data_IF_513671805754
#
_entry.id   IF_513671805754
#
_cell.length_a   1.000
_cell.length_b   1.000
_cell.length_c   1.000
_cell.angle_alpha   90.00
_cell.angle_beta   90.00
_cell.angle_gamma   90.00
#
_symmetry.space_group_name_H-M   'P 1'
#
loop_
_entity.id
_entity.type
_entity.pdbx_description
1 polymer ?
#
# COMPACT_ATOMS: atom_id res chain seq x y z
N UNK A 1 1.24 -15.86 -2.89
CA UNK A 1 0.39 -14.89 -3.18
C UNK A 1 1.02 -14.05 -2.06
N UNK A 2 -0.13 -14.27 -0.75
CA UNK A 2 -0.05 -13.29 -0.01
C UNK A 2 1.47 -12.69 0.26
N UNK A 3 2.40 -13.37 0.54
CA UNK A 3 3.67 -13.08 0.83
C UNK A 3 3.88 -12.09 0.25
N UNK A 4 3.81 -12.12 -1.03
CA UNK A 4 3.98 -11.11 -2.20
C UNK A 4 3.33 -9.91 -2.08
N UNK A 5 2.32 -10.27 -1.97
CA UNK A 5 1.22 -8.81 -1.47
C UNK A 5 2.07 -8.17 -0.03
N UNK A 6 2.24 -8.64 0.76
CA UNK A 6 2.86 -8.47 2.17
C UNK A 6 4.17 -7.65 1.48
N UNK A 7 5.29 -8.18 1.06
CA UNK A 7 6.42 -7.76 0.68
C UNK A 7 6.31 -6.44 -0.27
N UNK A 8 5.38 -5.75 -1.21
CA UNK A 8 4.96 -4.47 -1.94
C UNK A 8 4.47 -3.73 -0.66
N UNK A 9 3.39 -4.78 -0.20
CA UNK A 9 3.50 -3.10 1.47
C UNK A 9 4.28 -2.53 1.85
N UNK A 10 5.04 -3.78 2.39
CA UNK A 10 6.31 -3.73 3.31
C UNK A 10 7.43 -2.07 2.37
N UNK A 11 7.53 -2.34 1.11
CA UNK A 11 8.81 -1.54 0.19
C UNK A 11 7.99 -0.41 0.00
N UNK A 12 6.68 -0.17 0.27
CA UNK A 12 5.93 0.80 0.08
C UNK A 12 5.87 1.71 1.70
N UNK A 13 5.87 1.37 2.61
CA UNK A 13 6.17 1.19 3.93
C UNK A 13 4.89 2.70 4.18
N UNK A 14 3.34 2.33 4.33
CA UNK A 14 2.47 3.43 4.20
C UNK A 14 1.91 3.51 6.07
N UNK A 15 1.88 4.37 6.29
CA UNK A 15 2.10 4.67 7.65
C UNK A 15 0.43 4.82 7.97
N UNK A 16 0.35 4.85 9.15
CA UNK A 16 -0.98 5.28 9.77
C UNK A 16 -1.79 6.43 9.27
N UNK A 17 -2.73 7.05 8.69
CA UNK A 17 -3.00 8.13 8.54
C UNK A 17 -2.36 9.24 7.55
N UNK A 18 -1.36 8.10 6.81
CA UNK A 18 -0.41 8.92 5.96
C UNK A 18 -1.16 9.44 4.64
N UNK A 19 -2.02 8.92 4.27
CA UNK A 19 -2.85 9.57 3.05
C UNK A 19 -3.56 10.36 3.28
N UNK A 20 -4.70 10.58 4.10
CA UNK A 20 -5.39 11.73 4.72
C UNK A 20 -4.37 13.27 4.74
N UNK A 21 -3.08 12.89 5.30
CA UNK A 21 -1.98 14.06 5.42
C UNK A 21 -1.45 14.94 3.95
N UNK A 22 -1.37 13.59 3.33
CA UNK A 22 -0.44 13.68 2.02
C UNK A 22 -1.52 14.32 1.10
N UNK A 23 -2.83 13.60 1.25
CA UNK A 23 -3.89 14.69 0.52
C UNK A 23 -4.31 15.90 0.99
N UNK A 24 -4.25 16.12 2.07
CA UNK A 24 -4.41 17.87 2.48
C UNK A 24 -3.39 18.36 2.43
N UNK A 25 -2.27 18.34 1.88
CA UNK A 25 -0.86 19.22 1.54
C UNK A 25 -0.76 19.48 0.38
N UNK A 26 -1.30 17.89 -0.31
CA UNK A 26 -1.31 18.25 -2.29
C UNK A 26 -2.44 19.08 -2.18
N UNK A 27 -3.48 19.00 -1.93
CA UNK A 27 -4.81 19.74 -1.73
C UNK A 27 -4.23 21.34 -1.92
N UNK A 28 -3.89 21.36 -1.13
CA UNK A 28 -2.53 23.02 -0.31
C UNK A 28 -1.75 23.61 -1.27
N UNK A 29 -0.92 23.03 -1.92
CA UNK A 29 0.06 23.24 -2.64
C UNK A 29 -0.44 22.97 -4.25
N UNK A 30 -1.19 22.32 -4.48
CA UNK A 30 -2.08 22.61 -6.06
C UNK A 30 -2.81 23.87 -6.33
N UNK A 31 -3.72 23.95 -5.03
CA UNK A 31 -4.05 25.39 -5.38
C UNK A 31 -2.78 26.79 -5.30
N UNK A 32 -2.05 26.53 -4.52
CA UNK A 32 -0.95 27.37 -4.85
C UNK A 32 0.03 27.58 -6.25
N UNK A 33 -0.04 26.47 -6.84
CA UNK A 33 0.61 25.98 -8.26
C UNK A 33 -0.40 27.10 -9.23
N UNK A 34 -1.42 26.09 -9.00
CA UNK A 34 -2.37 26.81 -9.61
C UNK A 34 -2.55 28.54 -9.86
N UNK A 35 -2.71 29.22 -8.79
CA UNK A 35 -2.75 30.34 -8.34
C UNK A 35 -1.08 30.55 -8.78
N UNK A 36 0.07 30.22 -8.76
CA UNK A 36 1.34 31.09 -9.38
C UNK A 36 0.91 30.61 -11.52
N UNK A 37 0.61 29.73 -11.85
CA UNK A 37 0.43 29.43 -12.88
C UNK A 37 -0.48 30.66 -13.36
N UNK A 38 -1.59 31.47 -12.64
CA UNK A 38 -2.82 32.46 -12.96
C UNK A 38 -1.57 33.90 -13.07
N UNK A 39 -1.06 33.97 -12.09
CA UNK A 39 -0.52 34.98 -11.66
C UNK A 39 0.63 35.26 -12.86
N UNK A 40 1.58 34.14 -13.21
CA UNK A 40 2.45 34.21 -14.62
C UNK A 40 1.79 34.64 -15.74
N UNK A 41 0.27 33.70 -15.75
CA UNK A 41 -0.42 34.18 -16.99
C UNK A 41 -1.03 35.67 -17.24
N UNK A 42 -1.42 36.40 -16.34
CA UNK A 42 -1.63 37.66 -16.30
C UNK A 42 -0.53 38.61 -16.24
N UNK A 43 0.69 38.21 -15.83
CA UNK A 43 1.85 38.78 -16.10
C UNK A 43 2.54 39.05 -17.64
N UNK A 44 2.06 37.56 -18.21
CA UNK A 44 2.15 37.97 -19.99
C UNK A 44 0.79 38.72 -20.37
N UNK A 45 -0.09 38.69 -19.80
CA UNK A 45 -1.19 39.65 -20.58
C UNK A 45 -0.67 40.79 -20.06
N UNK A 46 0.08 41.55 -18.92
CA UNK A 46 0.21 42.80 -18.85
C UNK A 46 1.90 43.79 -19.57
N UNK A 47 2.98 42.55 -19.62
CA UNK A 47 3.89 43.03 -19.78
C UNK A 47 4.64 42.15 -21.13
N UNK A 48 4.12 41.03 -21.14
CA UNK A 48 5.20 39.86 -22.33
C UNK A 48 4.46 38.92 -22.97
N UNK A 49 3.43 39.70 -23.90
CA UNK A 49 2.94 39.43 -25.12
C UNK A 49 3.44 39.74 -26.71
N UNK A 50 3.68 38.68 -27.17
CA UNK A 50 4.11 39.10 -28.66
C UNK A 50 2.84 39.50 -29.60
N UNK A 51 1.96 39.37 -29.40
CA UNK A 51 1.07 39.64 -30.25
C UNK A 51 0.21 41.56 -29.46
N UNK A 52 1.00 42.04 -28.78
CA UNK A 52 1.07 43.10 -27.88
C UNK A 52 0.54 43.14 -26.72
N UNK A 53 1.12 43.93 -25.30
CA UNK A 53 0.83 43.55 -24.21
C UNK A 53 0.23 44.47 -23.92
N UNK A 54 -0.41 44.47 -22.70
CA UNK A 54 -1.85 45.97 -22.73
C UNK A 54 -0.84 47.29 -22.17
N UNK A 55 0.55 46.86 -21.66
CA UNK A 55 1.33 47.85 -21.61
C UNK A 55 1.71 48.56 -22.61
N UNK A 56 1.83 47.29 -23.65
CA UNK A 56 2.34 48.25 -24.82
C UNK A 56 1.79 48.95 -25.84
N UNK A 57 0.43 48.38 -25.56
CA UNK A 57 -0.64 48.66 -26.31
C UNK A 57 -1.50 50.52 -25.85
N UNK A 58 -1.34 50.88 -24.51
CA UNK A 58 -1.42 51.52 -23.97
C UNK A 58 0.06 52.68 -24.18
N UNK A 59 1.20 52.26 -24.22
CA UNK A 59 2.10 53.13 -24.29
C UNK A 59 1.78 53.48 -25.97
N UNK A 60 1.43 52.85 -26.89
CA UNK A 60 1.09 53.31 -28.36
C UNK A 60 -0.09 54.21 -28.10
N UNK A 61 -1.23 53.92 -27.68
CA UNK A 61 -1.87 54.88 -27.61
C UNK A 61 -1.96 56.34 -26.80
N UNK A 62 -0.91 56.30 -26.02
CA UNK A 62 -0.35 57.14 -25.53
C UNK A 62 0.44 58.26 -26.34
N UNK A 63 0.97 57.25 -27.03
CA UNK A 63 1.89 58.30 -28.17
C UNK A 63 0.56 58.68 -29.10
N UNK A 64 -0.06 58.46 -29.68
CA UNK A 64 -1.09 58.57 -30.55
C UNK A 64 -1.78 59.84 -30.10
N UNK A 65 -1.89 59.50 -28.41
CA UNK A 65 -2.64 60.60 -27.48
C UNK A 65 -2.03 62.29 -27.48
N UNK A 66 -0.83 62.05 -27.49
CA UNK A 66 -0.24 63.31 -28.15
C UNK A 66 -0.11 63.93 -29.14
N UNK A 67 -0.47 63.28 -30.37
CA UNK A 67 -0.09 64.00 -31.28
C UNK A 67 -1.46 64.77 -31.59
N UNK A 68 -2.52 63.98 -30.56
CA UNK A 68 -4.23 64.40 -30.82
C UNK A 68 -4.23 65.33 -30.14
N UNK A 69 -3.85 65.41 -28.63
CA UNK A 69 -3.49 66.99 -28.12
C UNK A 69 -2.94 68.08 -28.48
N UNK A 70 -1.95 67.82 -29.49
CA UNK A 70 -1.07 69.10 -30.34
C UNK A 70 -2.39 69.71 -31.23
N UNK A 71 -2.98 68.64 -31.48
CA UNK A 71 -4.24 69.23 -32.64
C UNK A 71 -5.34 69.70 -31.71
N UNK A 72 -5.61 69.76 -30.60
CA UNK A 72 -6.78 69.85 -30.06
C UNK A 72 -6.45 69.97 -28.29
N UNK A 73 -6.08 70.87 -27.74
CA UNK A 73 -5.62 70.91 -26.60
C UNK A 73 -7.01 70.38 -25.60
N UNK A 74 -8.00 70.12 -25.83
CA UNK A 74 -8.90 69.94 -25.20
C UNK A 74 -9.03 68.41 -25.15
N UNK A 75 -8.46 67.83 -25.22
CA UNK A 75 -8.11 65.94 -25.61
C UNK A 75 -6.87 66.10 -24.60
N UNK A 76 -6.12 66.87 -23.95
CA UNK A 76 -5.14 66.83 -23.04
C UNK A 76 -5.49 65.91 -21.71
N UNK A 77 -6.74 65.88 -21.13
CA UNK A 77 -7.40 65.14 -20.20
C UNK A 77 -7.25 63.50 -20.70
N UNK A 78 -7.71 63.20 -21.76
CA UNK A 78 -7.81 61.89 -22.26
C UNK A 78 -6.10 61.43 -22.23
N UNK A 79 -5.20 62.11 -22.58
CA UNK A 79 -3.90 61.68 -22.38
C UNK A 79 -3.40 61.28 -21.18
N UNK A 80 -4.02 62.64 -19.97
CA UNK A 80 -3.45 62.45 -18.63
C UNK A 80 -3.90 61.10 -18.16
N UNK A 81 -5.38 60.44 -18.63
CA UNK A 81 -5.94 59.30 -18.03
C UNK A 81 -5.50 58.06 -18.43
N UNK A 82 -5.04 58.17 -19.75
CA UNK A 82 -4.11 57.12 -20.30
C UNK A 82 -2.80 56.69 -19.58
N UNK A 83 -1.79 58.02 -19.29
CA UNK A 83 -0.63 57.90 -18.66
C UNK A 83 -0.90 57.30 -17.01
N UNK A 84 -1.92 57.32 -16.68
CA UNK A 84 -2.54 57.49 -15.41
C UNK A 84 -2.57 55.74 -15.63
N UNK A 85 -3.50 55.18 -16.20
CA UNK A 85 -3.99 54.13 -16.81
C UNK A 85 -1.94 52.92 -16.84
N UNK A 86 -1.68 53.50 -17.67
CA UNK A 86 -0.07 52.60 -17.78
C UNK A 86 0.27 52.98 -16.54
N UNK A 87 0.40 53.79 -15.57
CA UNK A 87 0.89 53.68 -13.91
C UNK A 87 0.22 52.30 -13.55
N UNK A 88 -0.44 52.61 -12.85
CA UNK A 88 -1.71 51.37 -12.55
C UNK A 88 -1.25 49.99 -13.28
N UNK A 89 -1.35 49.93 -14.08
CA UNK A 89 -0.63 48.93 -14.72
C UNK A 89 0.21 48.01 -14.71
N UNK A 90 1.76 49.09 -14.85
CA UNK A 90 2.77 48.45 -13.80
C UNK A 90 2.82 48.43 -12.31
N UNK A 91 2.04 49.23 -11.68
CA UNK A 91 2.56 48.91 -10.45
C UNK A 91 1.36 47.71 -10.10
N UNK A 92 0.34 46.90 -10.77
CA UNK A 92 -0.39 45.89 -10.59
C UNK A 92 0.63 44.86 -10.93
N UNK A 93 1.09 44.82 -12.12
CA UNK A 93 2.37 43.72 -12.77
C UNK A 93 3.73 43.45 -11.55
N UNK A 94 3.76 45.26 -10.98
CA UNK A 94 4.94 44.49 -10.32
C UNK A 94 4.71 43.98 -8.62
N UNK A 95 3.25 44.16 -8.40
CA UNK A 95 2.77 43.66 -7.14
C UNK A 95 2.43 42.32 -7.42
N UNK A 96 1.95 41.66 -8.14
CA UNK A 96 2.25 40.30 -9.23
C UNK A 96 3.38 39.82 -8.83
N UNK A 97 4.48 40.26 -9.47
CA UNK A 97 5.91 39.87 -9.11
C UNK A 97 6.54 39.59 -8.19
N UNK A 98 5.96 40.99 -7.06
CA UNK A 98 6.54 40.72 -5.66
C UNK A 98 5.82 39.42 -5.10
N UNK A 99 4.79 38.95 -4.99
CA UNK A 99 3.61 38.33 -4.68
C UNK A 99 4.16 37.04 -4.76
N UNK A 100 4.61 37.11 -6.45
CA UNK A 100 5.35 35.80 -6.68
C UNK A 100 6.56 35.31 -6.19
N UNK A 101 7.52 35.92 -5.73
CA UNK A 101 8.57 36.21 -5.31
C UNK A 101 8.82 35.48 -4.29
N UNK A 102 7.11 36.03 -3.06
CA UNK A 102 6.89 35.14 -1.29
C UNK A 102 6.93 34.39 -1.65
N UNK A 103 6.28 33.39 -2.78
CA UNK A 103 5.66 32.20 -2.93
C UNK A 103 6.78 31.20 -2.73
N UNK A 104 7.10 30.91 -1.36
CA UNK A 104 7.74 29.90 -1.21
C UNK A 104 7.20 28.09 -1.61
N UNK A 105 7.60 27.86 -3.31
CA UNK A 105 6.67 26.72 -3.44
C UNK A 105 7.95 25.36 -3.68
N UNK A 106 8.40 24.52 -2.64
CA UNK A 106 9.19 23.71 -3.16
C UNK A 106 8.97 22.65 -4.45
N UNK A 107 9.02 23.03 -5.59
CA UNK A 107 8.44 21.63 -6.71
C UNK A 107 8.81 20.64 -6.47
N UNK A 108 9.97 20.11 -6.12
CA UNK A 108 10.67 18.96 -5.79
C UNK A 108 9.78 18.12 -5.28
N UNK A 109 9.66 18.63 -3.81
CA UNK A 109 8.37 18.34 -2.50
C UNK A 109 7.34 18.11 -3.06
N UNK A 110 6.45 19.34 -4.10
CA UNK A 110 5.19 18.75 -4.58
C UNK A 110 5.24 17.60 -5.44
N UNK A 111 6.51 17.33 -6.15
CA UNK A 111 6.23 16.09 -7.19
C UNK A 111 6.34 15.00 -6.44
N UNK A 112 7.28 14.86 -5.42
CA UNK A 112 7.22 13.64 -4.24
C UNK A 112 5.41 13.29 -3.79
N UNK A 113 5.21 14.54 -3.27
CA UNK A 113 3.69 14.29 -2.55
C UNK A 113 2.63 13.51 -3.88
N UNK A 114 3.17 13.94 -5.41
CA UNK A 114 2.53 13.28 -6.01
C UNK A 114 2.46 12.01 -7.03
N UNK A 115 4.12 11.91 -6.70
CA UNK A 115 4.26 10.09 -6.64
C UNK A 115 3.74 9.37 -6.00
N UNK A 116 3.76 10.05 -4.60
CA UNK A 116 3.73 9.03 -3.43
C UNK A 116 1.89 9.12 -3.80
N UNK A 117 1.76 9.59 -3.47
CA UNK A 117 -0.45 9.50 -3.82
C UNK A 117 -0.52 8.83 -5.17
N UNK A 118 -0.36 8.60 -6.23
CA UNK A 118 0.21 7.94 -7.32
C UNK A 118 0.39 6.51 -6.96
N UNK A 119 1.34 6.51 -6.51
CA UNK A 119 1.90 4.85 -5.84
C UNK A 119 0.98 4.27 -4.79
N UNK A 120 0.08 5.05 -4.38
CA UNK A 120 -0.66 4.78 -2.95
C UNK A 120 -2.18 4.26 -3.77
N UNK A 121 -2.71 5.11 -5.13
CA UNK A 121 -4.09 4.37 -5.45
C UNK A 121 -3.63 3.58 -6.15
N UNK A 122 -2.62 3.54 -7.00
CA UNK A 122 -2.12 2.09 -7.91
C UNK A 122 -1.96 0.98 -6.49
N UNK A 123 -1.91 1.12 -5.74
CA UNK A 123 -1.75 -0.29 -4.90
C UNK A 123 -2.97 -0.34 -4.10
N UNK A 124 -3.59 0.54 -4.13
CA UNK A 124 -4.88 0.72 -3.38
C UNK A 124 -5.98 -0.29 -4.34
N UNK A 125 -6.02 0.17 -5.51
CA UNK A 125 -6.45 -0.33 -6.90
C UNK A 125 -6.15 -1.56 -6.90
N UNK A 126 -4.88 -2.35 -6.63
CA UNK A 126 -4.41 -3.91 -6.97
C UNK A 126 -5.12 -4.76 -5.62
N UNK A 127 -4.86 -4.20 -4.47
CA UNK A 127 -5.78 -4.84 -3.05
C UNK A 127 -6.92 -4.95 -2.97
N UNK A 128 -7.91 -4.14 -3.97
CA UNK A 128 -9.08 -3.62 -3.82
C UNK A 128 -9.62 -3.08 -3.05
N UNK A 129 -8.85 -2.16 -2.33
CA UNK A 129 -9.34 -1.17 -0.77
C UNK A 129 -9.00 0.15 -1.33
N UNK A 130 -9.75 0.83 -0.36
CA UNK A 130 -9.91 2.17 -0.33
C UNK A 130 -8.52 2.89 0.32
N UNK A 131 -7.71 3.91 -0.79
CA UNK A 131 -6.56 4.19 -0.27
C UNK A 131 -6.07 5.20 1.37
N UNK A 132 -7.43 5.22 2.07
CA UNK A 132 -7.43 5.57 3.37
C UNK A 132 -7.51 4.06 4.29
N UNK A 133 -7.89 3.19 3.65
CA UNK A 133 -7.74 2.05 4.01
C UNK A 133 -6.43 0.83 3.96
N UNK A 134 -5.43 1.22 3.15
CA UNK A 134 -4.39 0.58 2.86
C UNK A 134 -3.52 -0.04 3.72
N UNK A 135 -3.39 1.07 4.35
CA UNK A 135 -2.61 0.90 5.96
C UNK A 135 -3.64 -0.55 7.08
N UNK A 136 -4.57 -0.11 7.33
CA UNK A 136 -5.11 -1.25 8.09
C UNK A 136 -5.50 -2.61 7.04
N UNK A 137 -5.67 -2.77 5.73
CA UNK A 137 -5.46 -3.52 5.01
C UNK A 137 -3.95 -4.04 5.24
N UNK A 138 -2.98 -3.85 5.19
CA UNK A 138 -1.21 -4.09 5.09
C UNK A 138 -1.36 -4.58 6.29
N UNK A 139 -1.83 -4.39 7.66
CA UNK A 139 -1.54 -4.59 9.09
C UNK A 139 -2.22 -5.92 9.10
N UNK A 140 -3.69 -6.08 8.72
CA UNK A 140 -4.24 -7.54 8.44
C UNK A 140 -3.70 -9.05 7.23
N UNK A 141 -3.09 -8.40 6.17
CA UNK A 141 -2.44 -8.98 5.77
C UNK A 141 -1.08 -9.68 6.15
N UNK A 142 -0.29 -9.31 7.25
CA UNK A 142 0.62 -8.93 8.24
C UNK A 142 0.30 -9.87 9.26
N UNK A 143 -0.70 -10.32 10.01
CA UNK A 143 -1.47 -10.78 10.79
C UNK A 143 -1.57 -12.48 10.19
N UNK A 144 -2.37 -11.89 9.23
CA UNK A 144 -3.04 -13.34 8.35
C UNK A 144 -1.68 -14.23 7.91
N UNK A 145 -0.41 -13.42 7.36
CA UNK A 145 0.99 -14.29 7.20
C UNK A 145 1.51 -15.17 8.03
N UNK A 146 1.54 -14.17 9.56
CA UNK A 146 1.95 -14.69 10.89
C UNK A 146 1.45 -15.90 10.83
N UNK A 147 0.21 -15.33 10.96
CA UNK A 147 -1.06 -16.64 11.43
C UNK A 147 -0.59 -17.93 10.44
N UNK A 148 -0.49 -18.40 9.16
CA UNK A 148 -0.34 -19.28 8.53
C UNK A 148 0.97 -19.35 8.77
N UNK A 149 2.04 -19.01 8.73
CA UNK A 149 3.45 -19.34 9.33
C UNK A 149 3.65 -20.08 10.91
N UNK A 150 2.56 -19.71 11.90
CA UNK A 150 2.51 -20.07 13.01
C UNK A 150 1.89 -21.62 13.04
N UNK A 151 0.39 -21.83 11.94
CA UNK A 151 0.06 -23.16 11.86
C UNK A 151 1.14 -24.06 10.76
N UNK A 152 1.94 -24.17 10.52
CA UNK A 152 2.86 -24.81 9.49
C UNK A 152 3.55 -25.55 10.19
N UNK A 153 3.67 -24.71 11.45
CA UNK A 153 5.15 -24.80 12.85
C UNK A 153 4.01 -25.96 13.81
N UNK A 154 3.15 -25.76 13.61
CA UNK A 154 2.04 -26.36 14.44
C UNK A 154 1.89 -28.10 14.16
N UNK A 155 1.64 -27.68 12.38
CA UNK A 155 1.60 -29.37 11.74
C UNK A 155 2.25 -30.08 11.73
N UNK A 156 3.80 -29.49 11.82
CA UNK A 156 5.16 -30.40 11.73
C UNK A 156 5.21 -30.98 13.11
N UNK A 157 4.98 -29.92 14.28
CA UNK A 157 4.85 -30.82 15.79
C UNK A 157 3.92 -32.08 15.70
N UNK A 158 2.80 -31.86 15.34
CA UNK A 158 1.72 -32.79 15.50
C UNK A 158 1.89 -33.95 14.84
N UNK A 159 2.86 -33.93 13.49
CA UNK A 159 3.15 -35.16 12.60
C UNK A 159 4.20 -36.26 13.62
N UNK A 160 5.62 -35.37 14.38
CA UNK A 160 6.67 -35.71 15.09
C UNK A 160 5.87 -36.17 16.70
N UNK A 161 5.10 -35.69 16.96
CA UNK A 161 3.92 -36.35 18.11
C UNK A 161 3.36 -37.86 17.35
N UNK A 162 2.69 -38.02 16.28
CA UNK A 162 1.60 -39.04 15.71
C UNK A 162 2.83 -39.92 15.74
N UNK A 163 3.90 -39.68 14.96
CA UNK A 163 5.05 -40.83 14.63
C UNK A 163 5.41 -41.28 15.72
N UNK A 164 5.93 -40.45 16.50
CA UNK A 164 6.45 -41.10 18.08
C UNK A 164 5.63 -41.62 18.66
N UNK A 165 4.15 -41.01 19.25
CA UNK A 165 2.85 -42.26 19.61
C UNK A 165 2.88 -43.76 18.63
N UNK A 166 2.64 -43.63 17.38
CA UNK A 166 2.45 -44.53 16.64
C UNK A 166 4.19 -45.41 16.99
N UNK A 167 5.35 -45.29 16.76
CA UNK A 167 6.17 -45.80 17.80
C UNK A 167 5.88 -46.84 18.77
N UNK A 168 5.49 -45.77 19.68
CA UNK A 168 5.60 -46.14 20.76
C UNK A 168 3.87 -47.44 21.29
N UNK A 169 3.07 -46.95 20.59
CA UNK A 169 2.09 -48.07 20.75
C UNK A 169 2.13 -49.15 19.81
N UNK A 170 3.23 -49.31 18.23
CA UNK A 170 3.86 -50.60 17.79
C UNK A 170 4.55 -51.12 19.12
N UNK A 171 5.49 -50.70 19.51
CA UNK A 171 6.08 -51.61 20.46
C UNK A 171 5.16 -51.90 21.37
N UNK A 172 4.80 -51.28 22.02
CA UNK A 172 3.66 -52.20 23.09
C UNK A 172 3.12 -52.95 22.72
N UNK A 173 2.28 -53.13 21.43
CA UNK A 173 1.59 -54.24 20.78
C UNK A 173 2.27 -55.38 20.22
N UNK A 174 3.71 -55.13 20.14
CA UNK A 174 4.47 -56.10 19.89
C UNK A 174 4.59 -56.67 21.00
N UNK A 175 4.98 -56.01 22.50
CA UNK A 175 5.30 -56.36 23.34
C UNK A 175 4.20 -57.47 24.00
N UNK A 176 3.07 -57.05 23.61
CA UNK A 176 1.29 -57.92 24.06
C UNK A 176 1.65 -58.82 23.27
N UNK A 177 1.46 -59.16 22.09
CA UNK A 177 1.39 -59.92 20.91
C UNK A 177 2.62 -61.24 21.21
N UNK A 178 3.89 -60.99 21.91
CA UNK A 178 4.41 -61.71 22.01
C UNK A 178 4.23 -62.61 23.52
N UNK A 179 4.07 -62.01 24.31
CA UNK A 179 3.20 -62.05 25.78
C UNK A 179 2.05 -63.25 24.90
N UNK A 180 0.89 -62.77 24.65
CA UNK A 180 -0.24 -63.59 24.25
C UNK A 180 0.54 -65.19 23.44
N UNK A 181 1.25 -64.58 22.41
CA UNK A 181 2.30 -66.23 21.71
C UNK A 181 2.69 -67.23 22.67
N UNK A 182 3.92 -66.46 23.55
CA UNK A 182 4.26 -67.29 24.99
C UNK A 182 3.01 -68.21 25.64
N UNK A 183 1.91 -67.27 26.20
CA UNK A 183 0.90 -68.18 27.24
C UNK A 183 0.15 -68.88 26.14
N UNK A 184 -0.54 -68.79 24.64
CA UNK A 184 -0.83 -69.18 23.82
C UNK A 184 -0.19 -70.72 23.94
N UNK A 185 0.90 -70.83 23.53
CA UNK A 185 1.96 -72.25 23.59
C UNK A 185 1.89 -72.72 25.07
N UNK A 186 1.97 -72.29 26.11
CA UNK A 186 1.94 -72.95 27.43
C UNK A 186 0.28 -73.66 27.69
N UNK A 187 -0.73 -72.80 27.30
CA UNK A 187 -1.82 -73.52 27.47
C UNK A 187 -2.33 -74.10 26.15
N UNK A 188 -1.78 -74.28 25.19
CA UNK A 188 -1.89 -75.72 24.00
C UNK A 188 -0.96 -76.72 24.54
N UNK A 189 -0.26 -76.88 25.16
CA UNK A 189 0.31 -77.80 25.91
C UNK A 189 -0.29 -78.39 27.15
N UNK A 190 -0.71 -77.48 27.89
CA UNK A 190 -1.51 -78.09 29.35
C UNK A 190 -3.10 -78.38 28.55
N UNK A 191 -4.18 -77.92 27.46
CA UNK A 191 -4.98 -78.73 27.30
C UNK A 191 -4.92 -79.90 26.22
N UNK A 192 -3.73 -79.74 25.51
CA UNK A 192 -3.60 -81.11 25.28
C UNK A 192 -3.19 -82.30 26.04
N UNK A 193 -2.40 -81.96 26.91
CA UNK A 193 -2.42 -82.93 28.05
C UNK A 193 -3.61 -83.61 28.42
N UNK A 194 -4.61 -82.79 29.29
CA UNK A 194 -5.78 -83.01 29.71
C UNK A 194 -6.40 -83.56 28.74
N UNK A 195 -6.35 -83.56 26.98
CA UNK A 195 -6.88 -84.15 26.14
C UNK A 195 -6.36 -85.51 26.19
N UNK A 196 -5.14 -85.95 26.42
CA UNK A 196 -4.55 -87.00 26.40
C UNK A 196 -4.77 -88.01 27.36
N UNK A 197 -5.00 -87.59 28.71
CA UNK A 197 -5.73 -88.22 29.71
C UNK A 197 -7.15 -88.43 30.13
N UNK A 198 -7.74 -88.11 29.15
CA UNK A 198 -9.61 -88.25 28.64
C UNK A 198 -9.58 -89.27 27.30
N UNK A 199 -8.46 -90.33 27.69
CA UNK A 199 -8.44 -91.37 26.56
C UNK A 199 -7.97 -90.58 24.92
N UNK A 200 -7.95 -89.75 24.68
CA UNK A 200 -7.90 -89.42 23.53
C UNK A 200 -6.41 -88.93 23.06
N UNK A 201 -4.89 -90.33 22.61
CA UNK A 201 -3.48 -90.29 23.03
C UNK A 201 -3.31 -89.73 21.48
N UNK A 202 -4.01 -89.16 20.50
CA UNK A 202 -3.46 -88.42 19.08
C UNK A 202 -4.06 -87.01 19.43
N UNK A 203 -4.70 -86.58 20.19
CA UNK A 203 -5.74 -85.11 19.98
C UNK A 203 -4.77 -84.44 20.25
N UNK A 204 -4.06 -83.09 19.27
CA UNK A 204 -3.39 -82.16 19.44
C UNK A 204 -4.35 -80.58 19.36
N UNK A 205 -4.20 -79.67 20.41
CA UNK A 205 -4.62 -78.50 20.72
C UNK A 205 -3.59 -77.60 20.14
N UNK A 206 -4.15 -76.59 19.26
CA UNK A 206 -3.50 -75.25 19.25
C UNK A 206 -4.27 -74.10 19.16
N UNK A 207 -3.37 -73.24 19.80
CA UNK A 207 -4.01 -71.55 19.45
C UNK A 207 -3.02 -70.94 18.48
N UNK A 208 -3.47 -69.99 17.83
CA UNK A 208 -2.84 -69.16 17.18
C UNK A 208 -3.02 -67.94 17.16
N UNK A 209 -1.77 -66.82 17.28
CA UNK A 209 -1.43 -65.53 17.72
C UNK A 209 -0.87 -64.76 16.64
N UNK A 210 -1.94 -64.33 15.84
CA UNK A 210 -1.26 -63.57 14.63
C UNK A 210 -1.50 -61.79 14.73
N UNK A 211 -0.19 -61.52 14.61
CA UNK A 211 -0.01 -60.13 14.79
C UNK A 211 0.17 -59.27 13.20
N UNK A 212 -1.05 -58.79 12.71
CA UNK A 212 -1.43 -57.73 11.80
C UNK A 212 -0.57 -56.61 11.78
#
# INVERSE_FOLDING_TARGET
>A
LLQYQVEELNEFAINEGEFESIETEHKKLANSTALIELCRNQLHILQDNDEGSVESLLNTSISQGQDLESYDPELGSVLAMLNDALIQVQESSSEIERYLDGLELDPEYFAHLEQRLSKTMQLARKHQVMPNELYTHHQSLLEELEDLGSDDDKLDDIREQLNANREAYLQHAKKLSQSRGRYAKELDKQVTQSIHELNMPKGKFTIAVNFN
#
